data_IF_739835618294
#
_entry.id   IF_739835618294
#
_cell.length_a   1.000
_cell.length_b   1.000
_cell.length_c   1.000
_cell.angle_alpha   90.00
_cell.angle_beta   90.00
_cell.angle_gamma   90.00
#
_symmetry.space_group_name_H-M   'P 1'
#
loop_
_entity.id
_entity.type
_entity.pdbx_description
1 polymer ?
#
# COMPACT_ATOMS: atom_id res chain seq x y z
N UNK A 1 2.44 31.26 13.22
CA UNK A 1 3.57 30.19 13.31
C UNK A 1 3.16 29.29 12.10
N UNK A 2 4.13 29.32 10.88
CA UNK A 2 4.44 28.35 10.73
C UNK A 2 4.03 26.82 10.29
N UNK A 3 3.65 26.48 9.73
CA UNK A 3 2.97 24.74 9.37
C UNK A 3 4.30 23.88 9.39
N UNK A 4 5.21 24.19 9.05
CA UNK A 4 6.59 23.88 8.38
C UNK A 4 7.53 23.56 9.87
N UNK A 5 7.15 24.71 10.45
CA UNK A 5 8.24 25.01 11.34
C UNK A 5 7.54 24.10 12.53
N UNK A 6 6.69 23.93 12.37
CA UNK A 6 5.30 22.68 13.49
C UNK A 6 5.92 21.66 12.91
N UNK A 7 5.68 21.24 12.14
CA UNK A 7 6.33 19.85 11.53
C UNK A 7 7.70 19.74 11.67
N UNK A 8 8.45 20.70 11.71
CA UNK A 8 9.93 20.47 11.44
C UNK A 8 10.42 19.67 13.65
N UNK A 9 9.24 20.67 14.03
CA UNK A 9 9.10 20.22 15.32
C UNK A 9 9.15 18.63 16.23
N UNK A 10 8.02 18.06 15.21
CA UNK A 10 7.90 16.97 15.33
C UNK A 10 8.98 15.70 15.23
N UNK A 11 8.93 14.77 16.54
CA UNK A 11 10.18 13.68 16.47
C UNK A 11 10.58 13.08 15.46
N UNK A 12 9.47 12.30 14.80
CA UNK A 12 9.94 11.50 13.63
C UNK A 12 9.57 12.16 12.39
N UNK A 13 9.58 13.45 12.29
CA UNK A 13 10.05 14.45 11.03
C UNK A 13 11.43 14.73 10.95
N UNK A 14 12.13 14.75 11.90
CA UNK A 14 13.42 15.24 12.00
C UNK A 14 14.58 14.59 11.76
N UNK A 15 14.07 13.08 11.33
CA UNK A 15 14.98 12.07 11.06
C UNK A 15 15.10 11.97 9.26
N UNK A 16 16.36 13.04 9.03
CA UNK A 16 16.77 12.44 7.37
C UNK A 16 16.70 11.24 7.03
N UNK A 17 16.32 11.19 5.75
CA UNK A 17 16.29 9.62 5.37
C UNK A 17 17.67 10.03 3.89
N UNK A 18 18.79 9.64 4.48
CA UNK A 18 19.93 9.25 3.82
C UNK A 18 19.52 8.40 2.28
N UNK A 19 20.75 9.11 1.05
CA UNK A 19 20.18 8.31 0.25
C UNK A 19 20.60 6.20 0.31
N UNK A 20 19.85 5.63 -0.50
CA UNK A 20 20.06 3.81 0.07
C UNK A 20 21.28 3.69 -0.01
N UNK A 21 21.31 2.45 0.95
CA UNK A 21 22.70 1.78 0.61
C UNK A 21 22.77 0.69 -0.57
N UNK A 22 23.98 0.65 -1.35
CA UNK A 22 24.03 -0.43 -2.60
C UNK A 22 25.45 -0.66 -2.37
N UNK A 23 25.30 -1.65 -2.28
CA UNK A 23 26.76 -3.17 -2.23
C UNK A 23 27.15 -2.91 -3.75
N UNK A 24 28.21 -3.86 -4.05
CA UNK A 24 28.36 -4.18 -5.51
C UNK A 24 27.74 -5.28 -6.23
N UNK A 25 27.60 -6.37 -5.13
CA UNK A 25 26.52 -7.01 -6.32
C UNK A 25 25.24 -6.96 -7.01
N UNK A 26 24.74 -6.04 -5.73
CA UNK A 26 23.33 -5.02 -6.01
C UNK A 26 23.57 -3.81 -7.31
N UNK A 27 24.68 -2.93 -7.54
CA UNK A 27 24.99 -2.47 -8.03
C UNK A 27 24.92 -2.45 -9.18
N UNK A 28 26.23 -4.26 -9.60
CA UNK A 28 25.70 -4.86 -10.90
C UNK A 28 24.38 -5.22 -11.52
N UNK A 29 23.27 -5.59 -10.65
CA UNK A 29 22.10 -5.71 -10.72
C UNK A 29 21.21 -4.55 -11.45
N UNK A 30 22.08 -3.10 -10.62
CA UNK A 30 21.06 -1.89 -10.99
C UNK A 30 21.74 -1.65 -12.53
N UNK A 31 23.11 -1.71 -13.06
CA UNK A 31 23.56 -1.53 -14.24
C UNK A 31 22.70 -2.37 -15.27
N UNK A 32 22.59 -3.49 -15.17
CA UNK A 32 21.18 -4.07 -15.94
C UNK A 32 20.38 -3.65 -16.37
N UNK A 33 19.70 -2.59 -15.30
CA UNK A 33 18.40 -1.81 -15.74
C UNK A 33 18.85 -0.76 -16.79
N UNK A 34 19.66 -0.44 -16.81
CA UNK A 34 19.83 0.84 -18.01
C UNK A 34 20.14 0.49 -18.96
N UNK A 35 20.18 -1.15 -19.28
CA UNK A 35 20.47 -1.66 -20.66
C UNK A 35 18.83 -2.34 -20.96
N UNK A 36 17.68 -1.61 -20.15
CA UNK A 36 16.88 -2.54 -20.89
C UNK A 36 16.15 -1.45 -22.48
N UNK A 37 15.43 -2.34 -22.64
CA UNK A 37 14.67 -1.80 -23.82
C UNK A 37 13.72 -1.24 -23.82
N UNK A 38 13.44 -0.41 -24.48
CA UNK A 38 12.27 0.27 -24.36
C UNK A 38 11.10 -0.77 -25.18
N UNK A 39 10.23 -1.27 -24.39
CA UNK A 39 9.05 -2.01 -24.94
C UNK A 39 7.88 -1.39 -26.23
N UNK A 40 8.15 -2.28 -27.20
CA UNK A 40 6.76 -1.75 -28.07
C UNK A 40 5.33 -1.92 -27.31
N UNK A 41 4.67 -0.48 -27.09
CA UNK A 41 3.47 -0.85 -26.67
C UNK A 41 2.24 -1.01 -27.52
N UNK A 42 1.51 -2.22 -26.54
CA UNK A 42 0.32 -2.75 -27.59
C UNK A 42 -0.50 -1.30 -27.70
N UNK A 43 -1.48 -1.22 -28.72
CA UNK A 43 -2.59 -0.24 -28.41
C UNK A 43 -3.72 -0.79 -29.43
N UNK A 44 -3.84 -1.79 -29.65
CA UNK A 44 -5.03 -2.52 -30.83
C UNK A 44 -6.08 -3.25 -29.35
N UNK A 45 -6.76 -2.19 -29.53
CA UNK A 45 -8.27 -2.35 -28.89
C UNK A 45 -9.13 -3.56 -29.09
N UNK A 46 -9.38 -4.34 -29.91
CA UNK A 46 -9.37 -5.43 -30.61
C UNK A 46 -8.94 -6.80 -29.98
N UNK A 47 -7.36 -6.84 -29.66
CA UNK A 47 -6.52 -7.57 -28.99
C UNK A 47 -6.47 -7.58 -27.61
N UNK A 48 -6.79 -6.14 -26.83
CA UNK A 48 -7.14 -6.37 -25.75
C UNK A 48 -8.26 -6.39 -25.31
N UNK A 49 -9.22 -6.14 -26.23
CA UNK A 49 -10.78 -6.65 -25.70
C UNK A 49 -10.84 -8.30 -25.53
N UNK A 50 -10.03 -8.97 -26.47
CA UNK A 50 -9.73 -10.62 -26.60
C UNK A 50 -9.49 -10.89 -25.23
N UNK A 51 -7.84 -10.27 -24.87
CA UNK A 51 -7.49 -10.66 -23.67
C UNK A 51 -8.61 -10.42 -22.49
N UNK A 52 -9.27 -9.79 -22.65
CA UNK A 52 -9.94 -8.94 -21.28
C UNK A 52 -11.33 -10.62 -21.39
N UNK A 53 -11.86 -10.20 -22.68
CA UNK A 53 -12.69 -11.49 -22.67
C UNK A 53 -12.11 -13.23 -22.60
N UNK A 54 -11.29 -13.10 -22.37
CA UNK A 54 -10.38 -14.39 -22.28
C UNK A 54 -9.81 -14.16 -20.98
N UNK A 55 -10.07 -13.67 -20.25
CA UNK A 55 -9.52 -13.42 -18.75
C UNK A 55 -9.98 -14.33 -17.49
N UNK A 56 -9.35 -15.25 -17.19
CA UNK A 56 -10.09 -16.16 -16.44
C UNK A 56 -10.99 -16.27 -15.70
N UNK A 57 -11.17 -15.31 -14.93
CA UNK A 57 -12.26 -14.61 -13.86
C UNK A 57 -13.17 -13.40 -14.96
N UNK A 58 -14.17 -13.78 -14.13
CA UNK A 58 -15.20 -13.07 -14.07
C UNK A 58 -15.18 -11.42 -13.98
N UNK A 59 -14.98 -10.28 -14.31
CA UNK A 59 -14.98 -8.64 -14.30
C UNK A 59 -16.33 -8.58 -13.15
N UNK A 60 -16.51 -7.87 -12.16
CA UNK A 60 -17.54 -7.64 -11.19
C UNK A 60 -18.58 -6.88 -12.42
N UNK A 61 -18.14 -5.85 -12.90
CA UNK A 61 -19.25 -5.30 -14.27
C UNK A 61 -18.64 -4.94 -15.24
N UNK A 62 -19.24 -4.84 -16.38
CA UNK A 62 -18.88 -4.77 -17.81
C UNK A 62 -18.65 -3.60 -18.56
N UNK A 63 -19.49 -2.31 -17.48
CA UNK A 63 -19.69 -0.70 -17.94
C UNK A 63 -18.51 -0.47 -17.90
N UNK A 64 -17.00 -0.16 -17.56
CA UNK A 64 -16.06 -0.01 -17.71
C UNK A 64 -14.92 -0.54 -18.52
N UNK A 65 -15.06 -2.14 -18.86
CA UNK A 65 -14.33 -2.70 -19.76
C UNK A 65 -14.66 -2.09 -20.86
N UNK A 66 -13.15 -2.34 -21.99
CA UNK A 66 -12.84 -1.28 -23.01
C UNK A 66 -14.11 -1.85 -24.17
N UNK A 67 -14.36 -3.35 -23.81
CA UNK A 67 -15.40 -3.66 -25.22
C UNK A 67 -17.16 -2.54 -24.88
N UNK A 68 -16.89 -2.14 -23.84
CA UNK A 68 -18.19 -1.04 -23.84
C UNK A 68 -17.77 0.20 -24.05
N UNK A 69 -16.61 0.72 -22.97
CA UNK A 69 -16.15 1.98 -23.67
C UNK A 69 -15.80 2.48 -24.92
N UNK A 70 -16.05 1.57 -25.99
CA UNK A 70 -15.54 1.66 -27.22
C UNK A 70 -16.31 2.51 -27.93
N UNK A 71 -18.18 2.23 -27.35
CA UNK A 71 -19.07 3.01 -28.16
C UNK A 71 -19.32 4.36 -27.11
N UNK A 72 -18.85 4.65 -26.37
CA UNK A 72 -18.75 6.26 -25.29
C UNK A 72 -17.88 6.31 -25.78
N UNK A 73 -16.33 6.64 -25.69
CA UNK A 73 -15.40 7.19 -25.97
C UNK A 73 -14.73 6.96 -27.09
N UNK A 74 -13.91 8.13 -27.51
CA UNK A 74 -13.31 8.19 -28.76
C UNK A 74 -12.09 6.88 -28.86
N UNK A 75 -12.15 6.24 -29.98
CA UNK A 75 -11.01 5.21 -30.21
C UNK A 75 -9.43 5.85 -30.15
N UNK A 76 -9.30 6.45 -30.90
CA UNK A 76 -7.73 7.44 -30.30
C UNK A 76 -7.42 7.47 -29.25
N UNK A 77 -8.28 7.62 -28.07
CA UNK A 77 -8.19 8.14 -26.70
C UNK A 77 -8.26 6.90 -25.92
N UNK A 78 -8.85 5.85 -26.64
CA UNK A 78 -8.61 4.91 -25.79
C UNK A 78 -7.69 4.06 -26.21
N UNK A 79 -6.95 4.05 -27.26
CA UNK A 79 -5.44 3.70 -27.64
C UNK A 79 -4.69 4.40 -26.70
N UNK A 80 -4.67 6.19 -26.80
CA UNK A 80 -3.90 6.68 -25.70
C UNK A 80 -3.68 6.23 -24.27
N UNK A 81 -5.15 5.61 -23.99
CA UNK A 81 -5.00 5.27 -22.52
C UNK A 81 -4.17 4.46 -21.79
N UNK A 82 -4.80 2.73 -23.26
CA UNK A 82 -3.77 1.73 -23.23
C UNK A 82 -2.26 2.16 -23.14
N UNK A 83 -1.88 2.95 -24.15
CA UNK A 83 -0.21 2.91 -24.57
C UNK A 83 0.31 3.74 -23.21
N UNK A 84 -0.79 4.68 -22.25
CA UNK A 84 0.01 4.97 -21.32
C UNK A 84 -0.33 4.58 -19.87
N UNK A 85 -0.60 3.45 -19.78
CA UNK A 85 -1.08 2.76 -18.68
C UNK A 85 0.24 1.62 -18.26
N UNK A 86 1.34 2.16 -17.45
CA UNK A 86 2.61 1.50 -16.99
C UNK A 86 2.47 1.24 -15.26
N UNK A 87 3.33 0.77 -14.81
CA UNK A 87 4.04 0.44 -13.31
C UNK A 87 4.75 0.77 -12.70
N UNK A 88 4.42 2.47 -12.10
CA UNK A 88 5.24 2.87 -11.15
C UNK A 88 6.24 2.36 -9.99
N UNK A 89 7.19 2.77 -9.80
CA UNK A 89 8.07 2.61 -8.08
C UNK A 89 8.85 3.65 -8.04
N UNK A 90 9.38 3.68 -6.44
CA UNK A 90 10.65 4.38 -5.98
C UNK A 90 11.90 4.14 -6.14
N UNK A 91 12.59 4.72 -6.92
CA UNK A 91 14.01 4.61 -6.88
C UNK A 91 14.75 3.52 -5.40
N UNK A 92 14.11 4.36 -4.36
CA UNK A 92 14.49 3.75 -3.04
C UNK A 92 14.41 1.94 -3.41
N UNK A 93 13.07 1.42 -3.63
CA UNK A 93 12.48 0.30 -3.91
C UNK A 93 12.84 -0.35 -4.98
N UNK A 94 13.70 0.03 -6.23
CA UNK A 94 14.78 -0.44 -7.25
C UNK A 94 16.16 -1.21 -6.43
N UNK A 95 16.38 -0.22 -5.69
CA UNK A 95 17.97 -1.05 -4.52
C UNK A 95 17.42 -1.90 -3.91
N UNK A 96 16.22 -1.78 -3.12
CA UNK A 96 15.88 -2.71 -2.31
C UNK A 96 15.70 -4.19 -2.83
N UNK A 97 14.97 -4.05 -3.94
CA UNK A 97 14.88 -5.07 -5.19
C UNK A 97 16.25 -6.04 -5.32
N UNK A 98 17.54 -5.14 -5.58
CA UNK A 98 18.38 -5.36 -5.87
C UNK A 98 19.24 -6.39 -5.10
N UNK A 99 19.00 -5.81 -3.68
CA UNK A 99 19.72 -6.60 -2.32
C UNK A 99 18.77 -7.52 -2.01
N UNK A 100 17.31 -7.62 -2.38
CA UNK A 100 16.56 -8.18 -2.03
C UNK A 100 16.91 -9.62 -2.29
N UNK A 101 17.15 -9.47 -3.98
CA UNK A 101 18.05 -10.58 -4.90
C UNK A 101 18.90 -11.24 -4.45
N UNK A 102 20.34 -10.30 -4.06
CA UNK A 102 21.62 -10.55 -3.20
C UNK A 102 21.08 -11.61 -2.12
N UNK A 103 20.22 -11.11 -1.41
CA UNK A 103 19.87 -11.41 0.24
C UNK A 103 19.18 -13.21 -0.35
N UNK A 104 17.92 -13.28 -1.15
CA UNK A 104 17.33 -14.74 -1.88
C UNK A 104 18.56 -15.36 -2.37
N UNK A 105 19.26 -15.02 -3.03
CA UNK A 105 20.37 -16.32 -3.56
C UNK A 105 21.31 -16.53 -2.64
N UNK A 106 21.66 -16.03 -1.71
CA UNK A 106 22.50 -16.46 -0.48
C UNK A 106 21.71 -17.27 0.66
N UNK A 107 20.73 -16.52 1.18
CA UNK A 107 20.06 -17.44 2.20
C UNK A 107 18.70 -17.20 2.16
N UNK A 108 17.85 -17.46 0.72
CA UNK A 108 17.07 -18.16 0.51
C UNK A 108 17.23 -19.55 0.95
N UNK A 109 15.68 -20.44 0.99
CA UNK A 109 15.59 -21.56 0.69
C UNK A 109 15.83 -22.10 -0.74
N UNK A 110 16.12 -23.59 -0.80
CA UNK A 110 16.86 -23.99 -1.94
C UNK A 110 15.99 -23.86 -3.28
N UNK A 111 14.41 -23.50 -2.77
CA UNK A 111 13.67 -23.36 -4.07
C UNK A 111 13.57 -21.53 -4.39
N UNK A 112 13.62 -21.08 -3.50
CA UNK A 112 14.21 -19.38 -3.73
C UNK A 112 15.60 -19.31 -4.46
N UNK A 113 16.70 -19.86 -3.97
CA UNK A 113 17.49 -19.89 -4.66
C UNK A 113 17.52 -20.40 -5.90
N UNK A 114 16.83 -21.16 -6.06
CA UNK A 114 16.65 -21.96 -7.78
C UNK A 114 16.09 -20.60 -8.40
N UNK A 115 15.43 -20.18 -7.88
CA UNK A 115 14.01 -19.48 -8.73
C UNK A 115 14.81 -17.94 -9.14
N UNK A 116 15.53 -17.49 -7.83
CA UNK A 116 16.38 -16.29 -8.15
C UNK A 116 17.80 -16.22 -8.77
N UNK A 117 18.20 -17.28 -9.05
CA UNK A 117 19.70 -17.67 -8.97
C UNK A 117 20.33 -16.59 -9.69
N UNK A 118 19.13 -16.41 -11.51
CA UNK A 118 19.59 -15.59 -12.68
C UNK A 118 18.82 -14.81 -13.02
N UNK A 119 17.61 -14.38 -11.89
CA UNK A 119 16.13 -13.05 -11.89
C UNK A 119 17.17 -11.50 -11.42
N UNK A 120 17.13 -10.80 -13.19
CA UNK A 120 17.38 -9.52 -12.74
C UNK A 120 16.29 -8.68 -12.41
N UNK A 121 16.49 -7.84 -11.88
CA UNK A 121 15.60 -6.98 -11.34
C UNK A 121 14.20 -6.50 -12.13
N UNK A 122 14.50 -6.21 -13.62
CA UNK A 122 13.41 -6.61 -14.61
C UNK A 122 12.28 -7.58 -14.12
N UNK A 123 12.64 -8.46 -14.47
CA UNK A 123 12.31 -10.07 -14.26
C UNK A 123 11.50 -10.14 -12.80
N UNK A 124 12.17 -9.86 -11.93
CA UNK A 124 11.64 -9.63 -10.32
C UNK A 124 10.15 -8.60 -10.68
N UNK A 125 10.42 -7.09 -11.13
CA UNK A 125 8.95 -6.61 -11.12
C UNK A 125 7.73 -7.06 -12.26
N UNK A 126 8.34 -7.88 -13.18
CA UNK A 126 7.33 -8.41 -14.34
C UNK A 126 6.60 -9.54 -13.63
N UNK A 127 7.60 -10.45 -12.95
CA UNK A 127 7.07 -11.30 -11.66
C UNK A 127 6.01 -10.75 -10.53
N UNK A 128 6.59 -9.69 -9.99
CA UNK A 128 5.62 -9.04 -8.77
C UNK A 128 4.01 -8.55 -9.66
N UNK A 129 4.29 -8.24 -10.75
CA UNK A 129 3.17 -7.79 -11.85
C UNK A 129 1.94 -9.45 -12.13
N UNK A 130 2.67 -10.43 -12.38
CA UNK A 130 2.07 -11.83 -13.25
C UNK A 130 1.62 -12.48 -12.37
N UNK A 131 2.46 -12.80 -10.94
CA UNK A 131 2.06 -13.58 -10.12
C UNK A 131 1.27 -13.59 -9.19
N UNK A 132 0.60 -12.46 -9.07
CA UNK A 132 -0.81 -12.07 -8.44
C UNK A 132 -1.65 -12.97 -8.10
N UNK A 133 -1.95 -13.12 -7.09
CA UNK A 133 -3.49 -13.58 -6.90
C UNK A 133 -4.32 -12.59 -7.07
N UNK A 134 -5.45 -13.12 -7.62
CA UNK A 134 -6.98 -12.10 -8.01
C UNK A 134 -7.16 -11.37 -6.66
N UNK A 135 -7.05 -11.80 -5.64
CA UNK A 135 -7.51 -11.42 -4.47
C UNK A 135 -6.51 -11.93 -2.97
N UNK A 136 -6.38 -10.92 -2.08
CA UNK A 136 -5.68 -11.60 -0.85
C UNK A 136 -5.84 -10.47 0.31
N UNK A 137 -6.29 -10.93 1.40
CA UNK A 137 -6.90 -9.78 2.10
C UNK A 137 -7.34 -10.68 3.25
N UNK A 138 -7.83 -9.81 4.60
CA UNK A 138 -8.13 -10.17 5.88
C UNK A 138 -7.00 -10.97 6.90
N UNK A 139 -7.33 -10.93 7.91
CA UNK A 139 -6.38 -11.77 8.67
C UNK A 139 -6.08 -12.95 8.95
N UNK A 140 -6.62 -13.60 7.80
CA UNK A 140 -6.43 -15.32 7.62
C UNK A 140 -5.52 -15.65 6.54
N UNK A 141 -5.77 -14.40 5.63
CA UNK A 141 -5.15 -14.55 3.65
C UNK A 141 -6.05 -15.26 3.27
N UNK A 142 -7.12 -14.80 3.10
CA UNK A 142 -8.30 -15.06 2.49
C UNK A 142 -7.77 -15.04 0.83
N UNK A 143 -7.93 -16.00 0.21
CA UNK A 143 -7.37 -15.90 -1.56
C UNK A 143 -8.07 -16.19 -2.12
N UNK A 144 -8.31 -15.37 -3.64
CA UNK A 144 -8.61 -16.09 -5.18
C UNK A 144 -7.58 -16.14 -6.24
N UNK A 145 -7.31 -17.24 -6.53
CA UNK A 145 -6.11 -17.27 -7.31
C UNK A 145 -6.69 -17.28 -8.32
N UNK A 146 -5.64 -16.66 -9.97
CA UNK A 146 -6.16 -17.28 -11.32
C UNK A 146 -6.85 -18.02 -12.02
N UNK A 147 -6.75 -18.89 -11.34
CA UNK A 147 -7.33 -20.20 -11.40
C UNK A 147 -8.93 -20.21 -11.01
N UNK A 148 -9.43 -19.44 -10.39
CA UNK A 148 -10.55 -19.23 -9.75
C UNK A 148 -10.90 -19.81 -7.99
N UNK A 149 -9.87 -20.95 -8.31
CA UNK A 149 -10.08 -21.56 -6.69
C UNK A 149 -9.52 -20.36 -5.53
N UNK A 150 -9.96 -20.37 -4.36
CA UNK A 150 -10.28 -19.57 -3.17
C UNK A 150 -9.65 -20.41 -1.71
N UNK A 151 -9.10 -20.22 -1.07
CA UNK A 151 -8.61 -20.26 0.17
C UNK A 151 -8.46 -19.53 1.09
N UNK A 152 -7.77 -19.92 2.17
CA UNK A 152 -7.50 -19.56 3.73
C UNK A 152 -6.30 -20.21 3.99
N UNK A 153 -5.64 -19.17 5.19
CA UNK A 153 -3.89 -19.90 5.59
C UNK A 153 -3.20 -20.34 4.09
N UNK A 154 -2.71 -21.21 4.93
CA UNK A 154 -0.60 -21.67 3.82
C UNK A 154 -0.09 -20.91 3.17
N UNK A 155 -0.53 -19.82 2.91
CA UNK A 155 0.20 -18.78 2.12
C UNK A 155 2.07 -18.74 2.53
N UNK A 156 2.05 -19.00 3.76
CA UNK A 156 3.19 -18.80 4.58
C UNK A 156 3.96 -19.96 3.96
N UNK A 157 3.59 -20.66 3.55
CA UNK A 157 4.29 -22.44 2.77
C UNK A 157 5.01 -21.57 1.54
N UNK A 158 4.49 -20.63 0.65
CA UNK A 158 4.88 -20.75 -0.26
C UNK A 158 6.60 -19.91 -0.60
N UNK A 159 7.69 -20.62 -0.98
CA UNK A 159 8.74 -20.61 -1.63
C UNK A 159 9.55 -21.35 -0.08
N UNK A 160 8.61 -21.92 0.51
CA UNK A 160 9.50 -23.27 1.73
C UNK A 160 9.46 -24.11 1.10
N UNK A 161 10.13 -25.39 1.68
CA UNK A 161 9.76 -26.98 1.73
C UNK A 161 8.85 -27.59 2.12
N UNK A 162 7.97 -26.99 2.95
CA UNK A 162 6.40 -26.79 2.80
C UNK A 162 5.55 -26.28 1.93
N UNK A 163 6.18 -26.07 0.69
CA UNK A 163 5.06 -25.59 -0.49
C UNK A 163 4.09 -26.70 -0.95
N UNK A 164 2.93 -26.23 -1.44
CA UNK A 164 2.09 -27.26 -2.13
C UNK A 164 0.92 -26.99 -3.07
N UNK A 165 0.96 -27.69 -4.41
CA UNK A 165 -0.38 -27.06 -5.01
C UNK A 165 -1.37 -26.61 -4.39
N UNK A 166 -2.47 -25.76 -4.70
CA UNK A 166 -2.01 -24.76 -6.05
C UNK A 166 -1.10 -23.67 -5.07
N UNK A 167 -0.27 -23.78 -4.05
CA UNK A 167 0.37 -22.56 -3.36
C UNK A 167 1.86 -23.06 -3.64
N UNK A 168 2.47 -22.69 -4.65
CA UNK A 168 3.96 -22.99 -5.04
C UNK A 168 4.61 -21.32 -5.19
N UNK A 169 6.07 -21.49 -5.12
CA UNK A 169 6.47 -20.31 -5.67
C UNK A 169 6.38 -20.36 -7.36
N UNK A 170 6.49 -21.18 -7.91
CA UNK A 170 6.71 -20.92 -9.25
C UNK A 170 5.45 -19.94 -9.98
N UNK A 171 4.62 -20.57 -9.40
CA UNK A 171 3.18 -20.05 -9.89
C UNK A 171 2.42 -18.48 -8.76
N UNK A 172 3.10 -18.35 -7.50
CA UNK A 172 2.25 -17.53 -6.74
C UNK A 172 3.62 -16.57 -6.23
N UNK A 173 3.15 -15.46 -5.47
CA UNK A 173 4.03 -14.79 -4.65
C UNK A 173 4.48 -15.36 -3.34
N UNK A 174 5.29 -15.57 -2.89
CA UNK A 174 5.61 -15.40 -1.62
C UNK A 174 5.27 -14.46 -0.42
N UNK A 175 5.20 -14.11 0.74
CA UNK A 175 5.16 -13.16 1.89
C UNK A 175 6.07 -12.34 1.51
N UNK A 176 6.91 -12.96 1.08
CA UNK A 176 8.43 -11.87 0.78
C UNK A 176 8.43 -11.18 -0.61
N UNK A 177 7.81 -11.77 -1.18
CA UNK A 177 7.67 -11.13 -2.54
C UNK A 177 6.47 -9.97 -2.52
N UNK A 178 5.32 -10.63 -2.02
CA UNK A 178 3.90 -9.41 -1.32
C UNK A 178 4.41 -8.43 -0.77
N UNK A 179 5.47 -8.45 0.08
CA UNK A 179 5.57 -6.91 1.13
C UNK A 179 6.42 -6.18 -0.21
N UNK A 180 7.18 -6.40 -1.12
CA UNK A 180 7.88 -6.07 -2.35
C UNK A 180 6.93 -5.19 -3.58
N UNK A 181 5.85 -6.33 -3.28
CA UNK A 181 4.64 -5.83 -4.59
C UNK A 181 3.53 -4.51 -3.76
N UNK A 182 3.74 -4.54 -2.32
CA UNK A 182 2.82 -3.47 -1.67
C UNK A 182 3.76 -1.86 -2.35
N UNK A 183 4.79 -1.96 -2.74
CA UNK A 183 5.94 -0.64 -2.79
C UNK A 183 6.02 -0.62 -4.21
N UNK A 184 5.03 -1.70 -5.29
CA UNK A 184 4.56 -1.31 -6.72
C UNK A 184 3.28 -0.72 -7.13
N UNK A 185 3.14 0.50 -7.47
CA UNK A 185 1.79 1.18 -8.38
C UNK A 185 1.58 0.76 -9.72
N UNK A 186 0.78 1.16 -10.16
CA UNK A 186 0.73 1.30 -11.04
C UNK A 186 -0.49 2.72 -11.32
N UNK A 187 -0.27 3.18 -12.67
CA UNK A 187 -0.47 4.77 -13.09
C UNK A 187 -1.08 4.56 -14.51
N UNK A 188 -2.41 5.03 -14.33
CA UNK A 188 -3.31 4.72 -15.88
C UNK A 188 -4.09 5.74 -16.36
N UNK A 189 -4.32 6.39 -17.13
CA UNK A 189 -5.65 7.15 -17.61
C UNK A 189 -6.88 6.54 -17.64
N UNK A 190 -8.09 6.66 -17.16
CA UNK A 190 -9.74 5.84 -17.05
C UNK A 190 -10.11 6.62 -17.76
N UNK A 191 -10.74 6.20 -18.81
CA UNK A 191 -12.26 6.70 -19.12
C UNK A 191 -13.48 6.64 -17.99
N UNK A 192 -13.95 7.72 -17.42
CA UNK A 192 -14.76 7.72 -16.42
C UNK A 192 -16.07 7.79 -16.69
N UNK A 193 -16.71 6.89 -16.18
CA UNK A 193 -18.40 6.83 -16.59
C UNK A 193 -19.15 7.34 -15.86
N UNK A 194 -18.44 8.13 -14.40
CA UNK A 194 -19.45 8.71 -13.61
C UNK A 194 -18.40 9.46 -12.59
N UNK A 195 -19.09 10.40 -11.46
CA UNK A 195 -18.57 11.06 -10.65
C UNK A 195 -17.62 9.86 -9.65
N UNK A 196 -17.27 8.73 -9.60
CA UNK A 196 -16.96 7.87 -8.90
C UNK A 196 -17.32 7.67 -6.97
N UNK A 197 -18.68 8.52 -6.77
CA UNK A 197 -19.16 8.38 -5.71
C UNK A 197 -18.97 6.54 -4.71
N UNK A 198 -18.95 6.80 -3.47
CA UNK A 198 -18.25 5.42 -3.00
C UNK A 198 -19.16 4.23 -3.40
N UNK A 199 -20.64 4.88 -3.55
CA UNK A 199 -21.64 4.14 -3.35
C UNK A 199 -22.13 3.98 -4.95
N UNK A 200 -21.54 4.49 -5.82
CA UNK A 200 -21.93 4.36 -7.57
C UNK A 200 -21.91 2.89 -8.20
N UNK A 201 -21.31 2.32 -7.44
CA UNK A 201 -21.27 1.07 -8.24
C UNK A 201 -21.65 0.09 -9.97
N UNK A 202 -20.87 1.39 -10.38
CA UNK A 202 -20.24 1.35 -11.77
C UNK A 202 -21.31 1.46 -12.68
N UNK A 203 -22.42 2.43 -11.98
CA UNK A 203 -23.67 2.57 -12.77
C UNK A 203 -23.40 4.03 -13.70
N UNK A 204 -23.76 4.17 -14.83
CA UNK A 204 -23.23 5.15 -15.99
C UNK A 204 -24.08 6.71 -15.28
N UNK A 205 -23.07 7.45 -15.84
CA UNK A 205 -23.70 8.97 -15.78
C UNK A 205 -23.07 9.54 -16.82
N UNK A 206 -23.44 10.26 -17.90
CA UNK A 206 -22.70 10.85 -18.90
C UNK A 206 -22.69 12.52 -18.20
N UNK A 207 -23.74 12.62 -17.95
CA UNK A 207 -24.10 14.54 -17.21
C UNK A 207 -22.88 15.10 -16.34
N UNK A 208 -22.80 15.67 -16.59
CA UNK A 208 -21.38 16.35 -15.38
C UNK A 208 -20.80 15.35 -14.46
N UNK A 209 -19.85 14.85 -15.43
CA UNK A 209 -18.99 13.88 -14.88
C UNK A 209 -17.70 14.55 -15.61
N UNK A 210 -16.50 14.87 -15.07
CA UNK A 210 -14.95 14.54 -15.81
C UNK A 210 -14.92 13.25 -16.49
N UNK A 211 -14.65 13.04 -17.40
CA UNK A 211 -15.04 11.88 -18.50
C UNK A 211 -13.19 11.40 -18.29
N UNK A 212 -12.37 12.09 -17.90
CA UNK A 212 -10.86 11.64 -17.99
C UNK A 212 -10.19 12.04 -16.78
N UNK A 213 -9.31 11.19 -16.41
CA UNK A 213 -9.12 11.50 -15.11
C UNK A 213 -7.57 9.99 -15.44
N UNK A 214 -6.85 10.15 -14.44
CA UNK A 214 -5.98 9.42 -13.77
C UNK A 214 -5.73 8.60 -12.88
N UNK A 215 -5.82 7.21 -13.01
CA UNK A 215 -6.26 6.66 -11.67
C UNK A 215 -4.41 5.98 -11.25
N UNK A 216 -4.08 6.43 -10.44
CA UNK A 216 -2.57 5.94 -9.03
C UNK A 216 -3.08 4.48 -8.78
N UNK A 217 -2.76 3.78 -8.96
CA UNK A 217 -3.48 2.39 -7.95
C UNK A 217 -1.95 1.97 -6.80
N UNK A 218 -2.28 2.54 -5.81
CA UNK A 218 -1.06 2.85 -4.57
C UNK A 218 -1.47 1.99 -3.62
N UNK A 219 -0.66 1.05 -2.67
CA UNK A 219 -0.95 0.08 -1.93
C UNK A 219 -0.66 0.35 -0.34
N UNK A 220 -1.31 0.96 0.54
CA UNK A 220 -1.16 1.24 1.56
C UNK A 220 -0.66 0.44 2.96
N UNK A 221 0.05 0.85 4.08
CA UNK A 221 0.27 -0.10 5.04
C UNK A 221 -0.83 -0.91 5.30
N UNK A 222 -0.69 -2.37 5.74
CA UNK A 222 -1.40 -3.31 5.99
C UNK A 222 -1.08 -4.12 7.17
N UNK A 223 -1.69 -3.90 8.49
CA UNK A 223 -1.67 -4.61 10.24
C UNK A 223 -2.33 -5.14 10.03
N UNK A 224 -3.45 -6.01 9.13
CA UNK A 224 -4.53 -6.68 9.38
C UNK A 224 -3.48 -8.64 10.01
N UNK A 225 -2.80 -8.64 9.93
CA UNK A 225 -1.76 -9.97 9.84
C UNK A 225 -0.29 -10.25 10.77
N UNK A 226 -0.45 -9.96 12.31
CA UNK A 226 1.26 -10.11 13.03
C UNK A 226 1.77 -10.80 12.24
N UNK A 227 3.19 -9.98 12.38
CA UNK A 227 4.60 -10.69 12.40
C UNK A 227 4.76 -10.69 10.76
N UNK A 228 4.17 -10.35 9.67
CA UNK A 228 3.71 -9.69 8.86
C UNK A 228 4.06 -8.42 7.73
N UNK A 229 4.31 -8.80 6.78
CA UNK A 229 4.43 -7.35 5.70
C UNK A 229 4.55 -5.69 6.68
N UNK A 230 3.55 -5.19 6.40
CA UNK A 230 4.41 -3.49 7.50
C UNK A 230 4.35 -3.95 9.04
N UNK A 231 3.45 -4.85 9.14
CA UNK A 231 3.94 -5.13 10.95
C UNK A 231 5.27 -5.85 11.44
N UNK A 232 6.04 -6.27 10.48
CA UNK A 232 7.05 -6.79 10.64
C UNK A 232 8.32 -5.76 10.97
N UNK A 233 8.22 -4.46 10.57
CA UNK A 233 8.93 -3.46 10.51
C UNK A 233 8.23 -2.18 11.27
N UNK A 234 7.02 -1.72 11.37
CA UNK A 234 6.46 -0.97 11.72
C UNK A 234 6.22 -1.08 13.25
N UNK A 235 5.70 -2.26 13.44
CA UNK A 235 5.27 -2.67 15.03
C UNK A 235 6.13 -3.77 15.59
N UNK A 236 5.90 -3.01 16.93
CA UNK A 236 7.45 -3.85 17.91
C UNK A 236 6.95 -4.18 19.12
N UNK A 237 6.57 -5.80 18.94
CA UNK A 237 5.99 -6.84 19.93
C UNK A 237 7.20 -7.29 20.37
N UNK A 238 6.43 -8.02 21.64
CA UNK A 238 7.00 -8.89 22.43
C UNK A 238 7.70 -10.66 22.13
N UNK A 239 6.22 -10.77 21.05
CA UNK A 239 6.27 -12.28 20.38
C UNK A 239 7.49 -12.17 18.77
N UNK A 240 7.60 -10.75 18.16
CA UNK A 240 8.09 -10.57 16.66
C UNK A 240 9.37 -10.25 17.03
N UNK A 241 9.32 -9.29 18.22
CA UNK A 241 10.86 -8.72 18.30
C UNK A 241 11.83 -9.17 19.72
N UNK A 242 12.57 -10.11 18.68
CA UNK A 242 13.30 -10.60 20.00
C UNK A 242 14.63 -10.95 19.25
N UNK A 243 15.53 -11.43 19.71
CA UNK A 243 16.86 -11.89 18.82
C UNK A 243 16.89 -13.16 18.13
N UNK A 244 15.99 -14.26 18.71
CA UNK A 244 15.86 -15.14 17.82
C UNK A 244 14.81 -15.06 16.59
N UNK A 245 14.81 -14.07 15.96
CA UNK A 245 14.06 -13.53 15.34
C UNK A 245 14.79 -12.85 14.33
N UNK A 246 16.33 -12.37 14.78
CA UNK A 246 16.58 -11.45 14.16
C UNK A 246 16.56 -9.91 14.21
N UNK A 247 16.22 -9.56 15.29
CA UNK A 247 15.96 -8.42 15.92
C UNK A 247 17.20 -7.65 16.73
N UNK A 248 17.40 -6.51 17.33
CA UNK A 248 18.03 -6.16 18.04
C UNK A 248 19.91 -5.63 17.66
N UNK A 249 20.41 -5.63 18.23
CA UNK A 249 21.88 -5.78 17.39
C UNK A 249 23.05 -6.65 17.32
N UNK A 250 23.69 -6.61 16.39
CA UNK A 250 24.21 -7.81 15.99
C UNK A 250 25.65 -7.92 16.77
N UNK A 251 25.78 -8.88 17.94
CA UNK A 251 27.26 -8.85 18.59
C UNK A 251 28.18 -9.52 17.39
N UNK A 252 29.14 -8.70 17.30
CA UNK A 252 30.30 -9.30 16.50
C UNK A 252 30.63 -10.57 16.95
N UNK A 253 30.19 -11.39 17.38
CA UNK A 253 31.58 -12.82 17.94
C UNK A 253 30.65 -14.01 17.93
N UNK A 254 29.44 -13.83 16.63
CA UNK A 254 28.16 -14.74 15.82
C UNK A 254 27.84 -15.11 14.85
N UNK A 255 27.85 -16.01 14.17
CA UNK A 255 27.56 -16.43 12.86
C UNK A 255 26.41 -15.60 12.63
N UNK A 256 26.43 -14.86 11.31
CA UNK A 256 25.14 -14.04 10.81
C UNK A 256 23.94 -15.12 10.56
N UNK A 257 22.78 -14.80 10.72
CA UNK A 257 21.54 -16.12 10.53
C UNK A 257 20.90 -15.13 9.93
N UNK A 258 19.94 -15.89 8.64
CA UNK A 258 19.16 -15.52 7.49
C UNK A 258 18.37 -14.87 7.89
N UNK A 259 17.59 -14.81 9.50
CA UNK A 259 16.66 -13.71 9.56
C UNK A 259 17.29 -12.27 10.10
N UNK A 260 18.28 -12.31 10.86
CA UNK A 260 19.21 -11.09 11.09
C UNK A 260 19.67 -10.48 9.79
N UNK A 261 19.91 -11.20 9.08
CA UNK A 261 20.61 -10.48 7.10
C UNK A 261 19.05 -10.23 6.96
N UNK A 262 18.07 -10.74 7.34
CA UNK A 262 16.75 -10.14 6.83
C UNK A 262 16.58 -9.05 7.45
N UNK A 263 16.59 -8.99 8.46
CA UNK A 263 16.19 -7.58 9.41
C UNK A 263 17.10 -6.41 8.61
N UNK A 264 18.41 -6.95 8.24
CA UNK A 264 19.39 -6.01 8.11
C UNK A 264 18.71 -5.35 6.68
N UNK A 265 18.08 -6.26 5.92
CA UNK A 265 17.68 -5.73 4.18
C UNK A 265 17.10 -4.57 4.70
N UNK A 266 15.81 -4.74 5.90
CA UNK A 266 14.92 -3.54 6.31
C UNK A 266 15.42 -2.94 6.69
N UNK A 267 16.03 -2.88 7.74
CA UNK A 267 16.95 -1.74 8.55
C UNK A 267 17.77 -0.40 7.40
N UNK A 268 18.14 -1.18 6.51
CA UNK A 268 19.26 -0.66 5.30
C UNK A 268 18.20 -0.13 4.72
N UNK A 269 17.23 -0.52 4.10
CA UNK A 269 15.94 -0.03 3.49
C UNK A 269 15.11 1.32 4.18
N UNK A 270 14.54 1.10 5.38
CA UNK A 270 14.11 2.35 6.34
C UNK A 270 15.29 2.91 6.65
N UNK A 271 16.51 2.74 7.07
CA UNK A 271 17.58 3.22 7.74
C UNK A 271 16.99 3.86 9.19
N UNK A 272 16.55 2.54 9.80
CA UNK A 272 15.93 2.17 11.21
C UNK A 272 16.54 1.24 11.99
N UNK A 273 17.14 1.61 12.92
CA UNK A 273 17.58 0.38 13.36
C UNK A 273 17.08 -0.49 14.61
N UNK A 274 17.39 -1.79 14.16
CA UNK A 274 16.59 -3.08 14.76
C UNK A 274 16.67 -3.15 16.25
N UNK A 275 15.46 -3.30 16.89
CA UNK A 275 15.58 -3.21 18.13
C UNK A 275 14.65 -4.19 18.68
N UNK A 276 14.99 -4.92 20.17
CA UNK A 276 14.27 -6.11 20.54
C UNK A 276 13.45 -5.09 21.39
N UNK A 277 12.02 -5.91 21.53
CA UNK A 277 10.97 -5.21 22.42
C UNK A 277 11.58 -5.05 24.05
N UNK A 278 12.42 -5.87 24.54
CA UNK A 278 13.08 -5.87 25.74
C UNK A 278 13.98 -4.20 25.83
N UNK A 279 14.59 -4.19 24.98
CA UNK A 279 15.22 -2.77 24.98
C UNK A 279 14.86 -1.54 24.53
N UNK A 280 13.56 -1.35 24.11
CA UNK A 280 12.55 -0.12 23.83
C UNK A 280 11.35 -0.75 25.22
N UNK A 281 11.14 -1.11 26.11
CA UNK A 281 10.40 -1.10 27.05
C UNK A 281 10.64 -0.59 28.10
N UNK A 282 12.44 -0.69 28.47
CA UNK A 282 13.13 0.42 28.95
C UNK A 282 13.14 1.89 28.85
N UNK A 283 12.88 2.25 27.66
CA UNK A 283 12.87 3.47 27.28
C UNK A 283 11.55 4.39 27.06
N UNK A 284 10.32 3.36 26.55
CA UNK A 284 9.37 3.93 26.24
C UNK A 284 8.86 4.09 27.69
N UNK A 285 8.14 5.26 27.83
CA UNK A 285 7.16 5.35 28.70
C UNK A 285 6.08 4.66 29.12
N UNK A 286 5.21 3.95 29.95
CA UNK A 286 3.40 3.57 30.01
C UNK A 286 2.82 4.58 29.55
N UNK A 287 2.09 4.33 28.81
CA UNK A 287 0.29 4.98 28.64
C UNK A 287 -0.19 5.08 29.56
N UNK A 288 -0.21 5.14 31.49
CA UNK A 288 -1.05 5.36 32.36
C UNK A 288 -1.64 5.82 31.91
N UNK A 289 -2.92 6.51 31.44
CA UNK A 289 -4.28 6.90 31.39
C UNK A 289 -4.17 8.12 31.00
N UNK A 290 -3.34 7.97 29.31
CA UNK A 290 -2.98 9.00 28.55
C UNK A 290 -4.91 9.04 27.99
N UNK A 291 -5.08 10.12 27.20
CA UNK A 291 -6.42 10.33 26.70
C UNK A 291 -6.09 9.52 25.20
N UNK A 292 -6.94 8.86 24.38
CA UNK A 292 -6.17 7.97 23.47
C UNK A 292 -5.75 8.32 21.95
N UNK A 293 -5.88 10.18 22.65
CA UNK A 293 -5.34 10.73 21.21
C UNK A 293 -4.61 12.04 21.44
N UNK A 294 -4.23 12.36 22.54
CA UNK A 294 -3.62 14.11 22.54
C UNK A 294 -2.64 14.81 22.16
N UNK A 295 -2.08 13.62 22.48
CA UNK A 295 0.00 13.78 21.75
C UNK A 295 0.29 12.00 21.10
N UNK A 296 -0.44 11.66 20.43
CA UNK A 296 0.37 10.14 20.23
C UNK A 296 0.69 10.82 19.01
N UNK A 297 0.50 11.91 17.99
CA UNK A 297 1.40 11.70 16.60
C UNK A 297 2.68 12.61 16.43
N UNK A 298 2.91 13.03 17.55
CA UNK A 298 3.73 13.77 17.52
C UNK A 298 5.18 12.75 18.09
N UNK A 299 4.82 12.01 18.63
CA UNK A 299 6.17 11.03 19.13
C UNK A 299 6.06 9.55 18.30
N UNK A 300 7.45 9.71 18.32
CA UNK A 300 8.15 8.15 17.37
C UNK A 300 7.76 7.15 18.11
N UNK A 301 7.62 6.62 19.43
CA UNK A 301 7.16 5.46 19.65
C UNK A 301 5.88 5.72 20.13
N UNK A 302 5.00 4.68 20.24
CA UNK A 302 3.72 4.98 21.05
C UNK A 302 3.20 3.86 21.07
N UNK A 303 3.05 3.01 22.52
CA UNK A 303 2.25 2.51 22.97
C UNK A 303 0.85 2.09 22.42
N UNK A 304 0.22 1.44 22.06
CA UNK A 304 -1.44 1.29 21.44
C UNK A 304 -2.20 1.12 22.81
N UNK A 305 -3.35 1.57 23.27
CA UNK A 305 -4.24 1.48 24.64
C UNK A 305 -4.81 -0.01 23.80
N UNK A 306 -4.79 -1.09 25.00
CA UNK A 306 -5.25 -2.19 25.68
C UNK A 306 -4.24 -3.33 24.74
N UNK A 307 -2.99 -2.92 24.66
CA UNK A 307 -2.02 -4.03 23.84
C UNK A 307 -0.52 -3.75 24.01
N UNK A 308 0.15 -4.47 24.36
CA UNK A 308 1.36 -4.25 24.99
C UNK A 308 2.32 -3.92 23.34
N UNK A 309 1.74 -4.05 22.18
CA UNK A 309 2.64 -3.36 21.21
C UNK A 309 3.05 -2.00 20.72
N UNK A 310 4.37 -1.43 20.83
CA UNK A 310 4.65 -0.55 20.56
C UNK A 310 4.72 -0.30 18.87
N UNK A 311 4.12 0.93 18.30
CA UNK A 311 4.23 1.46 17.19
C UNK A 311 5.23 2.17 17.02
N UNK A 312 6.38 2.42 16.10
CA UNK A 312 7.05 3.31 15.60
C UNK A 312 6.27 4.45 14.18
N UNK A 313 6.35 5.48 14.25
CA UNK A 313 6.06 6.51 13.67
C UNK A 313 6.87 6.53 12.64
N UNK A 314 8.53 6.91 13.11
CA UNK A 314 9.55 6.83 11.82
C UNK A 314 9.39 6.01 11.11
N UNK A 315 9.25 4.91 11.12
CA UNK A 315 8.52 3.14 10.51
C UNK A 315 7.87 3.75 9.18
N UNK A 316 6.39 4.32 10.14
CA UNK A 316 5.68 3.96 9.07
C UNK A 316 5.68 5.53 8.26
N UNK A 317 5.93 6.69 8.54
CA UNK A 317 6.32 7.70 8.02
C UNK A 317 7.12 7.82 6.81
N UNK A 318 8.37 6.67 7.17
CA UNK A 318 9.40 6.65 5.49
C UNK A 318 8.49 5.81 5.22
N UNK A 319 7.46 4.50 5.15
CA UNK A 319 6.71 3.39 4.39
C UNK A 319 5.79 4.52 3.31
N UNK A 320 5.48 5.50 4.32
CA UNK A 320 4.10 6.23 3.35
C UNK A 320 5.01 7.72 2.89
N UNK A 321 6.25 8.06 3.14
CA UNK A 321 6.88 9.15 2.12
C UNK A 321 7.20 8.46 0.58
N UNK A 322 7.46 6.96 0.68
CA UNK A 322 7.13 6.61 -0.64
C UNK A 322 6.17 6.48 -1.77
N UNK A 323 5.26 6.21 -0.58
CA UNK A 323 3.68 6.21 -1.29
C UNK A 323 3.44 7.59 -1.99
N UNK A 324 3.59 9.02 -0.77
CA UNK A 324 3.56 10.39 -1.33
C UNK A 324 4.39 10.80 -2.36
N UNK A 325 5.76 10.45 -2.76
CA UNK A 325 6.36 10.63 -3.60
C UNK A 325 6.18 10.00 -4.87
N UNK A 326 5.67 8.77 -5.02
CA UNK A 326 4.81 7.89 -5.84
C UNK A 326 3.82 9.05 -6.50
N UNK A 327 2.63 9.44 -6.00
CA UNK A 327 1.73 9.91 -6.43
C UNK A 327 2.03 11.49 -6.85
N UNK A 328 2.67 12.33 -5.99
CA UNK A 328 3.22 13.49 -6.20
C UNK A 328 3.74 13.83 -7.64
N UNK A 329 4.78 13.49 -7.71
CA UNK A 329 5.42 13.48 -8.67
C UNK A 329 5.20 12.83 -9.91
N UNK A 330 4.24 11.65 -9.84
CA UNK A 330 3.89 10.90 -10.85
C UNK A 330 2.43 11.64 -11.66
N UNK A 331 1.82 12.25 -10.89
CA UNK A 331 0.50 14.11 -11.07
C UNK A 331 0.97 14.68 -11.75
N UNK A 332 2.38 15.40 -11.04
CA UNK A 332 3.25 16.56 -12.04
C UNK A 332 3.53 16.15 -12.56
N UNK A 333 4.25 14.94 -13.59
CA UNK A 333 4.77 14.39 -14.77
C UNK A 333 3.53 14.16 -15.83
N UNK A 334 2.40 13.95 -15.24
CA UNK A 334 1.31 13.71 -16.04
C UNK A 334 0.76 15.12 -16.36
N UNK A 335 0.35 16.03 -15.60
CA UNK A 335 -0.15 17.33 -15.53
C UNK A 335 1.18 17.97 -16.69
N UNK A 336 2.50 18.02 -16.46
CA UNK A 336 3.44 18.59 -17.50
C UNK A 336 2.79 18.04 -18.74
N UNK A 337 3.18 16.97 -19.13
CA UNK A 337 2.72 16.45 -20.19
C UNK A 337 1.38 16.83 -20.88
N UNK A 338 0.56 16.92 -19.95
CA UNK A 338 -1.16 17.15 -20.60
C UNK A 338 -0.65 19.01 -20.39
N UNK A 339 0.29 19.10 -20.10
CA UNK A 339 -0.02 21.80 -20.15
C UNK A 339 -0.93 22.00 -19.41
N UNK A 340 -1.06 21.10 -18.38
CA UNK A 340 -2.42 21.78 -17.77
C UNK A 340 -2.19 20.90 -16.21
N UNK A 341 -2.32 21.98 -15.21
CA UNK A 341 -2.40 22.32 -13.70
C UNK A 341 -3.07 20.62 -13.47
N UNK A 342 -2.63 19.86 -12.50
CA UNK A 342 -3.51 18.30 -11.61
C UNK A 342 -4.15 19.22 -10.13
N UNK A 343 -5.28 18.82 -10.71
CA UNK A 343 -6.14 18.57 -9.01
C UNK A 343 -5.65 16.85 -8.60
N UNK A 344 -5.29 16.51 -7.73
CA UNK A 344 -4.61 15.25 -7.06
C UNK A 344 -5.47 15.08 -5.70
N UNK A 345 -6.51 14.00 -5.84
CA UNK A 345 -7.42 13.27 -5.30
C UNK A 345 -6.93 11.92 -4.39
N UNK A 346 -6.51 12.09 -3.34
CA UNK A 346 -6.28 11.24 -2.59
C UNK A 346 -7.14 10.47 -2.06
N UNK A 347 -7.20 9.31 -2.00
CA UNK A 347 -8.32 8.34 -1.14
C UNK A 347 -6.87 8.06 0.29
N UNK A 348 -7.64 7.37 1.17
CA UNK A 348 -6.78 6.86 2.17
C UNK A 348 -6.46 5.37 1.87
N UNK A 349 -4.98 5.16 1.70
CA UNK A 349 -4.28 3.79 1.29
C UNK A 349 -3.85 3.44 2.95
N UNK A 350 -4.36 2.15 2.86
CA UNK A 350 -4.54 1.14 4.17
C UNK A 350 -5.19 2.08 5.50
N UNK A 351 -5.46 3.36 5.34
CA UNK A 351 -6.37 3.94 6.79
C UNK A 351 -8.27 2.93 6.51
N UNK A 352 -8.18 2.05 5.92
CA UNK A 352 -9.37 1.59 6.34
C UNK A 352 -9.74 0.52 7.32
N UNK A 353 -9.66 -0.74 6.79
CA UNK A 353 -9.26 -2.10 7.40
C UNK A 353 -8.28 -2.40 7.97
N UNK A 354 -7.12 -2.03 7.68
CA UNK A 354 -5.90 -2.01 7.40
C UNK A 354 -5.31 -1.20 8.92
N UNK A 355 -5.58 0.05 9.31
CA UNK A 355 -5.18 0.70 10.41
C UNK A 355 -5.35 -0.19 11.52
N UNK A 356 -4.46 0.12 12.75
CA UNK A 356 -4.51 -0.40 14.29
C UNK A 356 -5.12 1.11 15.18
N UNK A 357 -4.67 2.15 14.84
CA UNK A 357 -4.98 3.14 15.69
C UNK A 357 -5.53 4.82 14.93
N UNK A 358 -6.22 5.42 15.28
CA UNK A 358 -6.51 6.74 14.78
C UNK A 358 -5.34 7.86 14.18
N UNK A 359 -4.60 7.84 15.01
CA UNK A 359 -3.13 8.76 15.03
C UNK A 359 -2.79 8.65 13.32
N UNK A 360 -2.94 6.71 12.72
CA UNK A 360 -2.17 6.79 11.49
C UNK A 360 -2.77 8.05 10.70
N UNK A 361 -4.13 8.11 10.51
CA UNK A 361 -4.75 9.21 9.65
C UNK A 361 -4.02 10.43 9.73
N UNK A 362 -3.43 10.94 10.96
CA UNK A 362 -2.84 12.50 11.71
C UNK A 362 -1.59 11.72 10.13
N UNK A 363 -0.26 11.28 10.83
CA UNK A 363 0.86 10.48 10.32
C UNK A 363 0.74 10.66 8.67
N UNK A 364 -0.62 10.08 7.92
CA UNK A 364 -0.67 10.30 6.89
C UNK A 364 -0.54 11.13 6.51
N UNK A 365 -1.79 12.43 6.53
CA UNK A 365 -1.85 13.91 6.34
C UNK A 365 -0.49 14.66 6.88
N UNK A 366 0.30 14.41 7.75
CA UNK A 366 1.52 15.15 8.08
C UNK A 366 2.94 15.02 7.17
N UNK A 367 2.53 13.44 6.75
CA UNK A 367 3.87 12.77 5.78
C UNK A 367 3.64 13.62 4.64
N UNK A 368 2.55 13.57 4.09
CA UNK A 368 2.29 14.01 2.59
C UNK A 368 2.62 15.79 2.83
N UNK A 369 2.14 16.74 3.64
CA UNK A 369 2.52 17.95 3.85
C UNK A 369 3.74 17.89 3.97
N UNK A 370 4.83 16.91 4.93
CA UNK A 370 6.20 17.32 4.69
C UNK A 370 6.84 17.20 2.97
N UNK A 371 5.77 15.95 2.12
CA UNK A 371 6.57 15.46 1.13
C UNK A 371 6.35 16.55 0.24
N UNK A 372 5.39 17.10 0.12
CA UNK A 372 4.67 18.56 -0.50
C UNK A 372 5.66 19.85 -0.44
N UNK A 373 6.11 19.95 0.72
CA UNK A 373 7.19 21.12 0.67
C UNK A 373 8.08 21.03 0.59
N UNK A 374 8.87 19.87 1.40
CA UNK A 374 10.19 19.20 0.35
C UNK A 374 10.47 19.20 -1.23
N UNK A 375 9.24 18.96 -1.82
CA UNK A 375 9.05 18.69 -3.28
C UNK A 375 9.09 20.42 -3.48
N UNK A 376 8.76 20.65 -3.12
CA UNK A 376 8.11 21.90 -3.89
C UNK A 376 9.44 23.24 -3.76
N UNK A 377 10.03 23.20 -2.39
CA UNK A 377 11.60 23.76 -2.13
C UNK A 377 12.38 23.27 -3.16
N UNK A 378 12.45 21.58 -3.41
CA UNK A 378 13.52 21.43 -4.56
C UNK A 378 13.00 21.70 -6.00
N UNK A 379 11.55 22.27 -6.32
CA UNK A 379 11.20 22.32 -7.91
C UNK A 379 11.04 21.51 -8.77
N UNK A 380 10.62 20.25 -7.77
CA UNK A 380 10.00 18.74 -8.40
C UNK A 380 8.40 18.99 -8.53
N UNK A 381 7.99 19.78 -7.90
CA UNK A 381 5.90 19.93 -7.87
C UNK A 381 5.92 20.84 -8.24
N UNK A 382 5.87 21.56 -9.61
CA UNK A 382 5.53 22.35 -10.44
C UNK A 382 4.34 22.56 -11.13
N UNK A 383 3.39 21.24 -11.33
CA UNK A 383 2.36 21.16 -12.02
C UNK A 383 1.36 20.50 -11.62
N UNK A 384 1.13 20.51 -9.85
CA UNK A 384 0.05 20.38 -8.99
C UNK A 384 -0.43 21.21 -8.49
N UNK A 385 -1.65 21.81 -8.34
CA UNK A 385 -2.01 23.24 -7.97
C UNK A 385 -3.10 22.53 -6.94
N UNK A 386 -3.64 21.80 -6.74
CA UNK A 386 -4.55 21.38 -5.75
C UNK A 386 -4.27 19.77 -4.93
N UNK A 387 -4.64 19.56 -3.62
CA UNK A 387 -4.28 18.52 -3.15
C UNK A 387 -5.42 18.11 -2.03
N UNK A 388 -6.40 17.14 -2.62
CA UNK A 388 -7.75 17.14 -1.61
C UNK A 388 -7.46 15.66 -1.05
N UNK A 389 -7.62 15.67 0.39
CA UNK A 389 -7.37 14.39 1.43
C UNK A 389 -9.01 13.92 1.39
N UNK A 390 -9.38 13.18 0.32
CA UNK A 390 -10.77 12.74 0.30
C UNK A 390 -11.19 11.72 1.51
N UNK A 391 -12.19 12.14 2.02
CA UNK A 391 -12.87 10.95 3.64
C UNK A 391 -11.48 10.48 4.52
N UNK A 392 -10.52 11.61 4.82
CA UNK A 392 -9.24 11.75 4.97
C UNK A 392 -9.76 12.81 6.55
N UNK A 393 -9.94 11.98 7.37
CA UNK A 393 -10.17 13.55 9.08
C UNK A 393 -9.62 13.40 10.13
N UNK A 394 -8.26 14.23 9.99
CA UNK A 394 -7.39 14.38 11.19
C UNK A 394 -8.17 14.39 12.69
N UNK A 395 -7.47 14.55 13.46
CA UNK A 395 -7.58 14.74 15.10
C UNK A 395 -7.43 16.04 14.60
N UNK A 396 -8.53 16.51 16.14
CA UNK A 396 -8.88 18.13 16.65
C UNK A 396 -7.37 18.96 16.69
N UNK A 397 -6.33 18.20 17.06
CA UNK A 397 -4.86 19.02 17.61
C UNK A 397 -4.37 18.96 15.85
N UNK A 398 -4.44 18.19 15.24
CA UNK A 398 -3.76 18.44 13.70
C UNK A 398 -4.65 19.59 12.36
N UNK A 399 -5.71 19.72 13.03
CA UNK A 399 -6.65 20.58 12.29
C UNK A 399 -6.55 21.69 12.12
N UNK A 400 -6.12 22.57 13.66
CA UNK A 400 -5.05 23.47 13.41
C UNK A 400 -4.00 24.31 12.59
N UNK A 401 -3.62 23.38 12.10
CA UNK A 401 -2.23 23.35 11.05
C UNK A 401 -3.13 23.35 9.56
N UNK A 402 -4.56 23.75 9.61
CA UNK A 402 -5.28 24.19 8.30
C UNK A 402 -6.00 25.13 8.81
N UNK A 403 -5.39 26.07 7.76
CA UNK A 403 -6.27 27.66 8.02
C UNK A 403 -8.01 27.58 7.31
N UNK A 404 -8.22 28.15 8.40
CA UNK A 404 -10.10 28.55 7.78
C UNK A 404 -10.06 30.03 7.12
N UNK A 405 -10.16 30.31 6.18
CA UNK A 405 -10.44 31.41 5.43
C UNK A 405 -11.97 31.91 6.09
N UNK A 406 -12.51 30.90 6.27
CA UNK A 406 -14.21 31.60 6.61
C UNK A 406 -15.00 30.41 7.00
N UNK A 407 -15.09 30.92 8.17
CA UNK A 407 -15.86 29.78 9.47
C UNK A 407 -17.01 28.94 8.75
N UNK A 408 -17.78 29.56 8.10
CA UNK A 408 -19.02 28.57 7.61
C UNK A 408 -18.42 27.46 6.24
N UNK A 409 -17.15 27.70 6.03
CA UNK A 409 -16.84 26.44 4.95
C UNK A 409 -16.55 25.19 6.12
N UNK A 410 -17.23 23.94 5.16
CA UNK A 410 -17.83 22.28 4.95
C UNK A 410 -15.80 21.91 5.57
N UNK A 411 -15.48 22.39 4.46
CA UNK A 411 -13.19 21.92 4.15
C UNK A 411 -12.36 23.31 4.30
N UNK A 412 -11.47 22.53 5.39
CA UNK A 412 -10.37 23.28 5.97
C UNK A 412 -9.22 23.88 4.80
N UNK A 413 -8.40 24.38 4.54
CA UNK A 413 -7.64 25.04 3.90
C UNK A 413 -6.34 25.24 3.85
N UNK A 414 -5.28 24.43 3.50
CA UNK A 414 -4.25 25.15 3.78
C UNK A 414 -3.11 25.36 2.84
N UNK A 415 -2.83 26.67 2.15
CA UNK A 415 -1.79 27.16 1.18
C UNK A 415 -0.67 27.38 1.57
N UNK A 416 0.30 26.65 0.99
CA UNK A 416 1.93 26.26 0.93
C UNK A 416 2.24 27.21 -0.45
N UNK A 417 2.88 28.34 0.02
CA UNK A 417 3.76 29.43 -1.15
C UNK A 417 5.22 29.06 -0.94
N UNK A 418 5.20 29.58 -2.12
CA UNK A 418 6.86 29.65 -2.65
C UNK A 418 7.03 29.84 -3.69
N UNK A 419 7.78 31.16 -3.31
CA UNK A 419 8.28 32.35 -3.89
C UNK A 419 8.71 32.27 -5.34
N UNK A 420 8.95 31.00 -5.71
CA UNK A 420 9.35 30.95 -6.95
C UNK A 420 8.57 30.13 -8.41
N UNK A 421 7.09 29.73 -7.57
CA UNK A 421 5.89 28.96 -8.09
C UNK A 421 4.57 29.09 -7.42
N UNK A 422 3.61 29.28 -8.49
CA UNK A 422 2.59 29.14 -7.91
C UNK A 422 1.80 27.84 -6.56
N UNK A 423 1.14 28.53 -6.21
CA UNK A 423 0.47 28.25 -4.62
C UNK A 423 -0.07 27.11 -5.16
N UNK A 424 0.38 25.83 -3.97
CA UNK A 424 -0.30 24.31 -3.68
C UNK A 424 -1.67 24.78 -2.70
N UNK A 425 -2.67 24.62 -3.35
CA UNK A 425 -3.87 24.15 -2.11
C UNK A 425 -4.23 22.67 -1.80
N UNK A 426 -4.29 23.07 -0.32
CA UNK A 426 -3.96 21.57 0.31
C UNK A 426 -5.69 21.17 0.98
N UNK A 427 -6.28 20.83 0.58
CA UNK A 427 -7.91 20.67 1.29
C UNK A 427 -8.00 19.35 2.50
N UNK A 428 -8.36 19.67 3.30
CA UNK A 428 -9.12 18.40 4.28
C UNK A 428 -10.54 18.82 4.79
N UNK A 429 -11.16 17.54 4.83
CA UNK A 429 -12.80 17.79 4.86
C UNK A 429 -13.03 17.61 6.64
N UNK A 430 -13.87 18.48 7.00
CA UNK A 430 -14.87 18.89 8.33
C UNK A 430 -15.30 17.50 9.08
N UNK A 431 -15.33 16.63 10.19
CA UNK A 431 -16.60 15.93 10.43
C UNK A 431 -17.88 16.72 10.24
N UNK A 432 -18.44 16.02 9.54
CA UNK A 432 -19.82 16.45 9.17
C UNK A 432 -20.56 15.91 10.42
N UNK A 433 -21.40 16.19 11.63
CA UNK A 433 -22.18 15.68 12.18
C UNK A 433 -23.12 14.85 11.33
N UNK A 434 -23.33 13.69 11.58
CA UNK A 434 -24.42 12.68 10.92
C UNK A 434 -25.56 13.66 10.42
N UNK A 435 -25.20 13.79 9.03
CA UNK A 435 -26.48 14.20 8.11
C UNK A 435 -27.46 12.86 8.43
N UNK A 436 -28.54 13.21 9.20
CA UNK A 436 -29.60 12.16 9.86
C UNK A 436 -30.27 11.41 8.08
N UNK A 437 -30.67 10.03 8.56
CA UNK A 437 -30.55 9.00 7.60
C UNK A 437 -30.22 7.59 7.16
N UNK A 438 -29.73 7.18 8.76
CA UNK A 438 -29.79 5.77 8.40
C UNK A 438 -31.09 4.96 8.23
N UNK A 439 -31.83 4.20 7.25
CA UNK A 439 -32.61 3.66 7.10
C UNK A 439 -32.34 2.43 7.90
N UNK A 440 -32.76 1.72 8.69
CA UNK A 440 -32.28 0.76 9.98
C UNK A 440 -32.92 -0.37 8.92
N UNK A 441 -33.15 -0.69 7.56
CA UNK A 441 -33.16 -1.44 6.84
C UNK A 441 -31.87 -2.35 6.17
N UNK A 442 -30.91 -1.26 5.75
CA UNK A 442 -29.91 -2.25 5.29
C UNK A 442 -28.87 -3.02 5.99
N UNK A 443 -28.95 -2.86 7.32
CA UNK A 443 -28.49 -3.88 8.47
C UNK A 443 -29.38 -4.88 8.71
N UNK A 444 -30.00 -4.71 7.93
CA UNK A 444 -31.13 -6.05 7.93
C UNK A 444 -30.71 -6.61 6.32
N UNK A 445 -30.14 -6.01 5.47
CA UNK A 445 -29.65 -7.20 4.02
C UNK A 445 -28.32 -7.56 4.16
N UNK A 446 -27.31 -7.07 5.11
CA UNK A 446 -25.99 -7.64 4.93
C UNK A 446 -25.95 -8.56 6.19
N UNK A 447 -26.70 -8.71 7.38
CA UNK A 447 -27.12 -9.25 8.03
C UNK A 447 -27.48 -10.79 7.63
N UNK A 448 -28.24 -10.92 6.47
CA UNK A 448 -29.26 -11.95 5.71
C UNK A 448 -27.97 -12.57 4.97
N UNK A 449 -27.07 -11.67 4.15
CA UNK A 449 -26.11 -12.19 3.79
C UNK A 449 -25.24 -13.00 4.23
N UNK A 450 -24.66 -12.07 5.42
CA UNK A 450 -23.53 -12.93 6.61
C UNK A 450 -24.43 -14.68 6.92
N UNK A 451 -25.73 -14.05 6.95
CA UNK A 451 -26.58 -15.28 7.65
C UNK A 451 -26.79 -16.54 6.27
N UNK A 452 -26.62 -16.39 5.10
CA UNK A 452 -26.47 -17.11 4.27
C UNK A 452 -25.75 -18.15 4.21
N UNK A 453 -24.00 -16.64 3.77
CA UNK A 453 -22.86 -17.88 3.64
C UNK A 453 -22.71 -18.38 5.39
N UNK A 454 -22.84 -18.30 6.44
CA UNK A 454 -23.05 -19.04 7.72
C UNK A 454 -24.22 -20.34 7.42
N UNK A 455 -24.92 -20.60 7.25
CA UNK A 455 -25.91 -21.35 6.76
C UNK A 455 -25.16 -22.40 5.55
N UNK A 456 -24.29 -22.04 4.62
CA UNK A 456 -23.29 -22.60 3.83
C UNK A 456 -22.55 -23.34 3.80
N UNK A 457 -21.87 -22.80 5.16
CA UNK A 457 -20.84 -23.23 6.31
C UNK A 457 -21.51 -24.29 6.99
N UNK A 458 -22.67 -24.37 8.16
CA UNK A 458 -23.19 -25.34 8.45
C UNK A 458 -23.52 -26.33 7.59
N UNK A 459 -23.85 -26.70 6.28
CA UNK A 459 -24.33 -27.27 5.30
C UNK A 459 -23.41 -28.22 5.24
N UNK A 460 -21.69 -27.96 4.30
CA UNK A 460 -20.74 -28.47 4.05
C UNK A 460 -20.34 -28.85 5.53
N UNK A 461 -20.10 -28.97 6.75
CA UNK A 461 -20.23 -29.53 7.68
C UNK A 461 -21.10 -30.38 8.18
N UNK A 462 -22.22 -30.98 7.78
CA UNK A 462 -23.18 -31.95 7.63
C UNK A 462 -23.03 -33.35 7.27
N UNK A 463 -22.14 -33.30 6.28
CA UNK A 463 -22.02 -34.87 5.34
C UNK A 463 -21.01 -35.36 6.29
N UNK A 464 -21.32 -36.04 7.58
CA UNK A 464 -20.84 -37.14 7.87
C UNK A 464 -20.31 -38.81 7.32
N UNK A 465 -19.17 -38.70 6.72
CA UNK A 465 -19.17 -39.87 6.42
C UNK A 465 -19.30 -40.83 6.82
N UNK A 466 -20.08 -41.80 5.99
CA UNK A 466 -20.88 -43.60 6.02
C UNK A 466 -19.88 -43.99 7.29
N UNK A 467 -20.20 -44.37 8.51
CA UNK A 467 -19.68 -45.77 9.53
C UNK A 467 -19.84 -47.03 8.58
N UNK A 468 -18.35 -47.60 8.69
CA UNK A 468 -17.86 -48.68 7.88
C UNK A 468 -18.03 -49.63 9.09
N UNK A 469 -19.18 -50.60 9.41
CA UNK A 469 -19.03 -51.36 10.45
C UNK A 469 -17.93 -52.42 10.30
N UNK A 470 -16.83 -52.41 11.26
CA UNK A 470 -16.14 -53.96 11.49
C UNK A 470 -17.18 -55.17 11.88
N UNK A 471 -17.29 -56.30 11.05
CA UNK A 471 -17.26 -57.37 11.39
C UNK A 471 -16.38 -58.51 10.99
N UNK A 472 -15.54 -58.47 12.35
CA UNK A 472 -14.60 -59.47 12.55
C UNK A 472 -14.26 -60.08 13.85
N UNK A 473 -15.27 -61.20 14.22
CA UNK A 473 -15.29 -62.53 14.97
C UNK A 473 -16.21 -62.64 16.36
#
# INVERSE_FOLDING_TARGET
MDVIQKLESISWCKDQWDPPIINDEAKQLLEECTNVTQAELIDDLQEIIKRSDNFPIEFPIDTVRLKNLITRRPIEKLKENVRSTYPILHERVLVLMANFLVYKRKYGSNIEKELYSKMSVVELIDRILQKRAICFMSKRDLYKLRTGEMGVDGWENIGTLNEHPPLVLADYLSYDELKLSALVSISGPTACINDGTRRNSGVVKEDNIETDAIIIGIIGPRFQRPGRVDCEDILITEEQNREENGYGTNTASQSVTAKQMWRKLWTDFYQIPSVTYAELLSNVASIENAERDSRVFTQRFTRRPLSSDVFDATAYSRRLTLLADMVLLEANARAAAACKPAFVNIIGAGLGTWRISHHQLDLYILTFLQRIHSLLGNKALNNVSDVNFAYIVPVESVLPLFISENESSTVKKLFLENEAHPKVCLFCPRRHQRAGGEPRTVVRAGRRARRQAARHDVRLGRERAPRQRVLGR
#
